data_IF_126474423102
#
_entry.id   IF_126474423102
#
_cell.length_a   1.000
_cell.length_b   1.000
_cell.length_c   1.000
_cell.angle_alpha   90.00
_cell.angle_beta   90.00
_cell.angle_gamma   90.00
#
_symmetry.space_group_name_H-M   'P 1'
#
loop_
_entity.id
_entity.type
_entity.pdbx_description
1 polymer ?
#
# COMPACT_ATOMS: atom_id res chain seq x y z
N UNK A 1 -48.11 -12.41 -37.54
CA UNK A 1 -47.13 -13.66 -38.30
C UNK A 1 -46.08 -12.53 -37.76
N UNK A 2 -45.14 -12.86 -36.72
CA UNK A 2 -43.84 -11.90 -35.88
C UNK A 2 -42.82 -12.55 -36.82
N UNK A 3 -42.36 -11.49 -37.82
CA UNK A 3 -40.77 -11.53 -38.24
C UNK A 3 -39.92 -11.05 -37.22
N UNK A 4 -38.77 -11.92 -36.03
CA UNK A 4 -38.23 -11.49 -35.53
C UNK A 4 -37.08 -10.97 -36.38
N UNK A 5 -36.61 -10.01 -36.37
CA UNK A 5 -35.25 -9.50 -37.91
C UNK A 5 -34.28 -10.07 -36.52
N UNK A 6 -33.84 -10.99 -36.66
CA UNK A 6 -32.13 -11.59 -35.70
C UNK A 6 -31.18 -11.05 -36.54
N UNK A 7 -30.95 -9.72 -36.41
CA UNK A 7 -29.55 -9.23 -37.50
C UNK A 7 -28.20 -10.09 -36.50
N UNK A 8 -27.60 -10.84 -36.92
CA UNK A 8 -26.30 -11.75 -36.08
C UNK A 8 -25.20 -10.80 -36.71
N UNK A 9 -25.22 -9.82 -35.31
CA UNK A 9 -24.16 -8.62 -35.03
C UNK A 9 -22.81 -9.33 -34.93
N UNK A 10 -22.73 -10.64 -35.58
CA UNK A 10 -21.57 -11.46 -35.17
C UNK A 10 -20.09 -11.08 -36.36
N UNK A 11 -20.12 -10.06 -37.35
CA UNK A 11 -19.00 -9.46 -38.27
C UNK A 11 -19.22 -7.95 -37.04
N UNK A 12 -18.25 -7.75 -35.84
CA UNK A 12 -17.67 -6.85 -35.46
C UNK A 12 -16.44 -6.83 -35.86
N UNK A 13 -15.48 -5.52 -36.50
CA UNK A 13 -14.67 -5.10 -37.21
C UNK A 13 -14.48 -3.80 -36.02
N UNK A 14 -13.60 -3.72 -35.01
CA UNK A 14 -12.78 -2.34 -34.56
C UNK A 14 -11.43 -2.17 -35.04
N UNK A 15 -11.16 -1.02 -34.99
CA UNK A 15 -9.96 -0.67 -35.48
C UNK A 15 -9.10 -0.74 -34.29
N UNK A 16 -8.12 -2.03 -34.58
CA UNK A 16 -7.19 -2.29 -33.39
C UNK A 16 -5.89 -1.12 -32.75
N UNK A 17 -6.55 -0.25 -31.46
CA UNK A 17 -5.50 0.57 -30.93
C UNK A 17 -4.47 0.09 -29.99
N UNK A 18 -3.42 0.26 -29.87
CA UNK A 18 -2.38 -0.16 -29.10
C UNK A 18 -2.37 0.10 -27.93
N UNK A 19 -2.61 -0.23 -26.57
CA UNK A 19 -2.51 0.23 -25.34
C UNK A 19 -1.78 -0.76 -24.80
N UNK A 20 -0.76 0.03 -23.80
CA UNK A 20 0.10 -0.05 -23.53
C UNK A 20 -0.25 -0.75 -21.53
N UNK A 21 -1.17 -0.47 -21.55
CA UNK A 21 -1.65 -0.83 -19.77
C UNK A 21 -3.41 -1.83 -20.66
N UNK A 22 -3.69 -2.92 -19.68
CA UNK A 22 -2.89 -3.26 -18.55
C UNK A 22 -1.40 -4.27 -18.90
N UNK A 23 -0.29 -3.90 -18.47
CA UNK A 23 1.06 -4.42 -18.34
C UNK A 23 1.56 -5.51 -17.21
N UNK A 24 2.06 -6.47 -17.06
CA UNK A 24 2.92 -7.04 -16.33
C UNK A 24 4.34 -6.62 -16.09
N UNK A 25 4.18 -6.25 -14.35
CA UNK A 25 5.33 -5.79 -13.98
C UNK A 25 6.06 -6.83 -13.34
N UNK A 26 7.52 -7.40 -13.27
CA UNK A 26 8.40 -7.83 -12.36
C UNK A 26 8.58 -7.05 -11.12
N UNK A 27 8.20 -7.26 -9.73
CA UNK A 27 9.13 -6.83 -8.46
C UNK A 27 10.24 -7.34 -8.22
N UNK A 28 11.14 -6.45 -7.48
CA UNK A 28 12.09 -6.88 -6.95
C UNK A 28 12.27 -8.03 -6.24
N UNK A 29 10.86 -8.95 -5.75
CA UNK A 29 11.17 -10.06 -5.07
C UNK A 29 11.20 -11.22 -5.93
N UNK A 30 10.69 -10.94 -7.24
CA UNK A 30 10.63 -11.49 -8.80
C UNK A 30 8.69 -12.48 -8.57
N UNK A 31 8.36 -11.65 -7.74
CA UNK A 31 6.70 -11.68 -8.21
C UNK A 31 6.73 -10.67 -8.93
N UNK A 32 4.92 -11.01 -9.95
CA UNK A 32 4.38 -10.51 -10.83
C UNK A 32 3.16 -9.94 -10.19
N UNK A 33 3.04 -8.48 -10.74
CA UNK A 33 1.56 -7.68 -10.51
C UNK A 33 1.38 -7.10 -12.25
N UNK A 34 -0.19 -7.03 -12.56
CA UNK A 34 -0.64 -6.61 -13.58
C UNK A 34 -1.10 -4.80 -13.31
N UNK A 35 -0.26 -3.90 -13.73
CA UNK A 35 -1.10 -2.44 -13.75
C UNK A 35 -1.55 -2.36 -14.68
N UNK A 36 -2.66 -0.75 -14.56
CA UNK A 36 -3.39 -0.61 -15.86
C UNK A 36 -3.14 1.07 -15.85
N UNK A 37 -1.87 1.69 -15.53
CA UNK A 37 -1.78 2.92 -15.90
C UNK A 37 0.15 3.33 -15.26
N UNK A 38 0.60 4.20 -15.50
CA UNK A 38 1.62 4.80 -15.05
C UNK A 38 1.83 4.87 -13.66
N UNK A 39 1.12 5.37 -12.53
CA UNK A 39 1.50 5.27 -11.98
C UNK A 39 1.35 4.22 -10.60
N UNK A 40 0.19 3.45 -10.96
CA UNK A 40 0.41 1.67 -10.38
C UNK A 40 1.75 1.69 -10.57
N UNK A 41 2.28 1.69 -12.07
CA UNK A 41 3.69 1.02 -12.06
C UNK A 41 4.98 1.73 -11.50
N UNK A 42 4.84 2.84 -11.35
CA UNK A 42 5.77 3.73 -10.61
C UNK A 42 5.80 3.12 -8.69
N UNK A 43 4.14 2.83 -8.43
CA UNK A 43 3.81 2.39 -6.93
C UNK A 43 4.50 1.16 -6.75
N UNK A 44 4.51 -0.15 -8.16
CA UNK A 44 4.75 -1.40 -7.85
C UNK A 44 6.06 -1.31 -7.85
N UNK A 45 7.09 -0.48 -8.82
CA UNK A 45 8.56 -0.77 -8.64
C UNK A 45 9.42 0.33 -7.41
N UNK A 46 8.50 0.87 -6.36
CA UNK A 46 9.10 1.26 -5.00
C UNK A 46 9.14 2.64 -5.32
N UNK A 47 8.92 3.56 -6.13
CA UNK A 47 9.46 4.84 -6.51
C UNK A 47 8.48 5.93 -5.09
N UNK A 48 7.73 5.26 -4.44
CA UNK A 48 7.41 5.98 -3.70
C UNK A 48 7.77 5.59 -2.10
N UNK A 49 8.18 4.44 -2.01
CA UNK A 49 8.65 3.85 -0.92
C UNK A 49 9.65 4.32 0.00
N UNK A 50 10.82 5.35 -0.80
CA UNK A 50 11.91 5.98 -0.64
C UNK A 50 12.36 6.33 1.04
N UNK A 51 10.97 7.16 1.78
CA UNK A 51 11.03 7.42 3.01
C UNK A 51 9.87 6.70 4.12
N UNK A 52 9.38 6.04 3.50
CA UNK A 52 8.62 4.75 4.62
C UNK A 52 9.41 4.31 5.69
N UNK A 53 9.83 4.25 7.13
CA UNK A 53 10.45 3.07 7.83
C UNK A 53 9.53 1.81 7.74
N UNK A 54 10.59 1.09 7.15
CA UNK A 54 9.90 -0.64 7.56
C UNK A 54 9.32 -0.49 8.25
N UNK A 55 8.32 -1.11 8.09
CA UNK A 55 7.14 -2.06 9.27
C UNK A 55 7.51 -2.64 10.21
N UNK A 56 9.29 -3.05 10.49
CA UNK A 56 10.37 -3.69 11.03
C UNK A 56 10.41 -2.59 12.34
N UNK A 57 11.25 -1.12 11.16
CA UNK A 57 11.93 -0.05 12.47
C UNK A 57 10.58 0.19 13.18
N UNK A 58 9.11 0.44 12.45
CA UNK A 58 7.94 1.14 13.16
C UNK A 58 7.56 0.22 14.26
N UNK A 59 8.21 -1.08 14.17
CA UNK A 59 7.50 -2.49 15.74
C UNK A 59 8.71 -2.28 16.37
N UNK A 60 9.72 -1.97 15.99
CA UNK A 60 11.38 -2.05 17.31
C UNK A 60 10.91 -0.64 17.83
N UNK A 61 11.12 0.59 17.33
CA UNK A 61 10.83 1.55 17.88
C UNK A 61 9.91 1.93 18.52
N UNK A 62 8.80 1.50 18.07
CA UNK A 62 7.60 1.18 18.99
C UNK A 62 7.94 0.41 20.72
N UNK A 63 8.55 -0.42 20.62
CA UNK A 63 8.71 -1.46 21.29
C UNK A 63 10.16 -0.91 22.59
N UNK A 64 10.74 -0.06 21.70
CA UNK A 64 11.73 0.87 22.92
C UNK A 64 11.23 1.87 23.12
N UNK A 65 10.09 2.75 23.20
CA UNK A 65 9.07 3.54 23.81
C UNK A 65 8.15 2.72 24.72
N UNK A 66 7.62 2.12 24.65
CA UNK A 66 7.26 1.15 25.51
C UNK A 66 8.09 0.52 26.57
N UNK A 67 9.28 0.48 26.89
CA UNK A 67 10.18 0.11 27.47
C UNK A 67 10.69 0.95 28.40
N UNK A 68 10.54 1.95 27.49
CA UNK A 68 10.95 3.47 27.91
C UNK A 68 9.99 4.25 29.02
N UNK A 69 8.89 4.04 28.56
CA UNK A 69 7.81 4.72 29.29
C UNK A 69 8.06 3.86 30.66
N UNK A 70 8.11 2.41 30.67
CA UNK A 70 7.62 1.74 31.54
C UNK A 70 8.96 1.65 32.63
N UNK A 71 9.78 2.31 32.67
CA UNK A 71 11.10 2.22 33.22
C UNK A 71 10.96 3.48 33.95
N UNK A 72 10.58 4.70 33.34
CA UNK A 72 9.71 6.13 34.16
C UNK A 72 8.73 5.34 34.95
N UNK A 73 7.58 4.12 35.42
CA UNK A 73 6.93 3.48 36.03
C UNK A 73 5.57 4.42 35.44
N UNK A 74 5.51 4.72 34.11
CA UNK A 74 3.78 4.51 33.11
C UNK A 74 3.63 3.55 32.93
N UNK A 75 2.36 3.11 32.79
CA UNK A 75 1.67 2.21 32.71
C UNK A 75 0.51 2.78 30.87
N UNK A 76 1.69 2.34 29.79
CA UNK A 76 1.10 2.75 28.43
C UNK A 76 0.10 1.63 28.50
N UNK A 77 -1.06 1.79 27.29
CA UNK A 77 -1.61 1.00 27.21
C UNK A 77 -0.84 0.19 25.83
N UNK A 78 -1.75 -0.89 25.65
CA UNK A 78 -0.91 -1.65 24.27
C UNK A 78 -1.39 -1.25 23.04
N UNK A 79 -2.31 -0.56 22.94
CA UNK A 79 -2.76 -0.41 21.49
C UNK A 79 -2.25 1.67 21.06
N UNK A 80 -1.65 2.29 22.32
CA UNK A 80 -1.65 3.29 21.71
C UNK A 80 -0.30 3.74 21.18
N UNK A 81 -0.48 4.48 20.17
CA UNK A 81 0.10 5.01 18.58
C UNK A 81 1.90 5.70 19.51
N UNK A 82 2.71 5.37 18.79
CA UNK A 82 4.27 5.93 18.93
C UNK A 82 4.07 7.46 19.36
N UNK A 83 3.81 8.06 18.84
CA UNK A 83 3.40 9.59 18.89
C UNK A 83 2.81 10.29 20.28
N UNK A 84 1.86 9.38 20.85
CA UNK A 84 1.15 9.48 21.98
C UNK A 84 2.16 8.74 23.52
N UNK A 85 2.91 7.58 22.64
CA UNK A 85 3.97 6.92 23.98
C UNK A 85 5.15 8.42 23.85
N UNK A 86 5.63 8.96 22.94
CA UNK A 86 6.52 10.04 22.79
C UNK A 86 6.13 11.24 23.93
N UNK A 87 4.60 11.92 24.06
CA UNK A 87 4.56 12.63 24.41
C UNK A 87 3.59 12.22 26.15
N UNK A 88 3.83 11.00 26.52
CA UNK A 88 3.57 10.30 27.88
C UNK A 88 4.72 10.42 28.02
N UNK A 89 5.83 9.99 27.57
CA UNK A 89 7.60 10.05 28.46
C UNK A 89 7.81 11.36 28.24
N UNK A 90 7.95 12.35 27.17
CA UNK A 90 8.38 13.80 27.80
C UNK A 90 7.59 14.44 29.18
N UNK A 91 6.15 14.23 29.19
CA UNK A 91 5.35 14.99 30.24
C UNK A 91 5.94 14.24 31.53
N UNK A 92 6.67 12.97 31.48
CA UNK A 92 6.73 12.07 32.84
C UNK A 92 8.66 12.77 33.02
N UNK A 93 8.91 13.22 32.14
CA UNK A 93 10.41 13.71 32.46
C UNK A 93 10.84 15.32 32.57
N UNK A 94 9.54 15.84 32.36
CA UNK A 94 9.24 17.05 32.97
C UNK A 94 8.93 16.84 34.29
#
# INVERSE_FOLDING_TARGET
MNRINLSNGRNFKADYTFSEYPKWVTLADGSQVIVHDEDEEASAMGADEADAPSLREEIAERERLFAEAKSLGLKPHHKMRPERLRELINSAKE
#
